data_IF_345806466745
#
_entry.id   IF_345806466745
#
_cell.length_a   1.000
_cell.length_b   1.000
_cell.length_c   1.000
_cell.angle_alpha   90.00
_cell.angle_beta   90.00
_cell.angle_gamma   90.00
#
_symmetry.space_group_name_H-M   'P 1'
#
loop_
_entity.id
_entity.type
_entity.pdbx_description
1 polymer ?
#
# COMPACT_ATOMS: atom_id res chain seq x y z
N UNK A 1 1.44 -27.40 -1.45
CA UNK A 1 1.69 -26.31 -1.16
C UNK A 1 1.65 -25.28 -2.13
N UNK A 2 2.54 -25.52 -3.01
CA UNK A 2 2.86 -24.44 -4.31
C UNK A 2 0.98 -24.20 -4.91
N UNK A 3 0.54 -24.89 -5.77
CA UNK A 3 -0.50 -24.63 -6.28
C UNK A 3 -1.77 -24.42 -5.40
N UNK A 4 -1.83 -24.73 -4.27
CA UNK A 4 -2.98 -23.83 -3.21
C UNK A 4 -2.45 -22.25 -3.17
N UNK A 5 -1.06 -21.99 -2.93
CA UNK A 5 -0.83 -20.62 -3.16
C UNK A 5 -0.79 -20.13 -3.83
N UNK A 6 -0.98 -20.93 -5.68
CA UNK A 6 -1.40 -20.19 -6.66
C UNK A 6 -2.77 -19.84 -6.91
N UNK A 7 -3.57 -21.06 -6.93
CA UNK A 7 -5.02 -20.71 -6.56
C UNK A 7 -5.12 -19.56 -5.62
N UNK A 8 -4.77 -19.48 -4.64
CA UNK A 8 -5.08 -18.17 -3.31
C UNK A 8 -5.13 -16.83 -4.17
N UNK A 9 -3.81 -16.95 -5.06
CA UNK A 9 -3.31 -15.67 -5.62
C UNK A 9 -4.32 -15.51 -6.47
N UNK A 10 -4.66 -16.36 -7.32
CA UNK A 10 -5.81 -16.44 -8.17
C UNK A 10 -7.59 -16.13 -7.82
N UNK A 11 -7.27 -16.22 -6.59
CA UNK A 11 -8.96 -16.17 -6.26
C UNK A 11 -9.41 -14.45 -5.51
N UNK A 12 -7.76 -14.05 -5.09
CA UNK A 12 -7.47 -12.81 -4.60
C UNK A 12 -7.57 -11.99 -6.02
N UNK A 13 -6.79 -12.24 -7.30
CA UNK A 13 -6.81 -11.25 -7.97
C UNK A 13 -8.38 -10.84 -8.69
N UNK A 14 -8.69 -11.87 -9.06
CA UNK A 14 -10.22 -12.23 -9.55
C UNK A 14 -10.85 -11.10 -8.40
N UNK A 15 -11.06 -11.53 -6.77
CA UNK A 15 -11.85 -10.67 -6.37
C UNK A 15 -11.12 -8.65 -6.77
N UNK A 16 -10.06 -8.26 -6.40
CA UNK A 16 -9.95 -6.96 -6.62
C UNK A 16 -10.31 -6.37 -7.84
N UNK A 17 -9.83 -7.38 -9.10
CA UNK A 17 -10.81 -7.29 -10.42
C UNK A 17 -12.27 -6.78 -9.98
N UNK A 18 -13.01 -7.72 -9.52
CA UNK A 18 -14.38 -7.49 -9.09
C UNK A 18 -14.94 -6.76 -8.23
N UNK A 19 -13.98 -5.91 -7.53
CA UNK A 19 -14.51 -5.05 -6.97
C UNK A 19 -14.38 -3.40 -7.62
N UNK A 20 -12.87 -3.68 -8.35
CA UNK A 20 -12.97 -2.30 -9.37
C UNK A 20 -13.69 -2.20 -10.43
N UNK A 21 -14.60 -2.96 -11.23
CA UNK A 21 -15.56 -3.18 -11.65
C UNK A 21 -16.92 -3.01 -10.97
N UNK A 22 -17.18 -3.37 -10.15
CA UNK A 22 -18.68 -3.12 -9.28
C UNK A 22 -18.96 -2.15 -8.58
N UNK A 23 -17.52 -1.43 -7.88
CA UNK A 23 -17.10 -0.72 -6.75
C UNK A 23 -16.12 0.19 -7.17
N UNK A 24 -16.09 1.08 -8.03
CA UNK A 24 -14.62 1.64 -8.26
C UNK A 24 -14.35 2.98 -7.18
N UNK A 25 -15.57 3.32 -6.54
CA UNK A 25 -15.59 4.67 -5.62
C UNK A 25 -14.76 3.63 -4.34
N UNK A 26 -15.19 2.61 -4.03
CA UNK A 26 -14.55 2.16 -3.13
C UNK A 26 -13.02 1.33 -3.30
N UNK A 27 -12.57 1.16 -4.45
CA UNK A 27 -11.98 0.58 -4.97
C UNK A 27 -10.97 1.51 -5.16
N UNK A 28 -11.14 2.91 -5.32
CA UNK A 28 -10.15 4.33 -5.46
C UNK A 28 -9.49 4.71 -4.30
N UNK A 29 -10.85 4.16 -3.17
CA UNK A 29 -10.43 4.38 -1.55
C UNK A 29 -9.53 3.76 -1.15
N UNK A 30 -9.85 2.44 -1.18
CA UNK A 30 -8.35 1.17 -0.65
C UNK A 30 -6.96 1.62 -1.38
N UNK A 31 -7.30 2.01 -2.57
CA UNK A 31 -5.67 2.12 -3.26
C UNK A 31 -4.79 3.94 -2.48
N UNK A 32 -5.97 4.44 -2.44
CA UNK A 32 -5.23 5.79 -2.18
C UNK A 32 -5.10 5.84 -0.56
N UNK A 33 -5.70 4.79 0.63
CA UNK A 33 -5.12 4.50 1.78
C UNK A 33 -4.25 4.19 1.44
N UNK A 34 -3.89 3.08 0.57
CA UNK A 34 -2.70 2.00 0.58
C UNK A 34 -1.24 2.95 0.12
N UNK A 35 -1.59 4.25 -0.93
CA UNK A 35 -0.62 5.64 -1.16
C UNK A 35 -0.01 5.86 -0.15
N UNK A 36 -1.61 6.35 0.86
CA UNK A 36 -1.12 7.10 2.16
C UNK A 36 -0.09 6.74 2.90
N UNK A 37 -0.67 5.54 3.41
CA UNK A 37 0.36 4.40 4.47
C UNK A 37 1.96 4.43 3.55
N UNK A 38 2.22 4.21 2.44
CA UNK A 38 3.65 4.25 1.86
C UNK A 38 4.17 5.24 1.75
N UNK A 39 3.31 6.61 1.70
CA UNK A 39 3.87 8.12 1.30
C UNK A 39 3.96 8.51 2.62
N UNK A 40 3.16 8.59 3.93
CA UNK A 40 3.58 8.43 5.39
C UNK A 40 4.79 7.69 5.27
N UNK A 41 4.78 6.41 5.73
CA UNK A 41 6.33 6.12 5.97
C UNK A 41 7.47 6.36 4.84
N UNK A 42 7.19 6.69 3.76
CA UNK A 42 8.68 7.59 3.07
C UNK A 42 8.89 8.56 4.01
N UNK A 43 7.55 9.82 4.51
CA UNK A 43 7.72 10.96 4.76
C UNK A 43 8.69 10.56 6.01
N UNK A 44 7.77 10.04 7.16
CA UNK A 44 8.73 10.03 8.52
C UNK A 44 10.61 9.25 8.05
N UNK A 45 10.91 8.69 7.11
CA UNK A 45 12.30 7.90 6.67
C UNK A 45 12.71 9.45 6.37
N UNK A 46 12.32 10.25 5.33
CA UNK A 46 12.92 11.72 4.92
C UNK A 46 13.24 12.03 6.21
N UNK A 47 11.75 12.51 7.17
CA UNK A 47 12.15 13.31 8.00
C UNK A 47 13.36 13.18 8.84
N UNK A 48 13.55 11.87 9.30
CA UNK A 48 14.42 10.75 10.03
C UNK A 48 15.87 11.37 9.37
N UNK A 49 15.90 11.35 7.79
CA UNK A 49 17.34 11.60 7.23
C UNK A 49 17.52 13.32 7.25
N UNK A 50 16.46 13.81 7.37
CA UNK A 50 17.16 15.67 7.87
C UNK A 50 17.33 15.67 8.94
N UNK A 51 16.79 15.36 10.10
CA UNK A 51 16.96 15.29 11.33
C UNK A 51 18.62 15.06 11.28
N UNK A 52 18.86 13.45 10.98
CA UNK A 52 20.57 13.15 11.42
C UNK A 52 21.35 14.16 10.60
N UNK A 53 20.59 14.54 9.37
CA UNK A 53 21.82 15.38 8.83
C UNK A 53 21.90 16.72 9.36
N UNK A 54 20.97 17.35 9.85
CA UNK A 54 20.57 18.58 10.82
C UNK A 54 21.50 18.23 12.40
N UNK A 55 22.57 17.12 12.49
CA UNK A 55 23.27 16.86 13.96
C UNK A 55 22.31 16.35 15.06
N UNK A 56 21.10 15.89 14.86
CA UNK A 56 20.29 15.15 15.95
C UNK A 56 19.34 16.17 16.86
N UNK A 57 19.57 18.05 16.10
CA UNK A 57 19.04 19.06 17.09
C UNK A 57 17.74 19.17 16.51
N UNK A 58 16.55 19.15 16.73
CA UNK A 58 15.31 19.17 16.79
C UNK A 58 14.91 20.49 17.35
#
# INVERSE_FOLDING_TARGET
MVQAKKVALYVVVVFVLYVIITDPETAGGYVELGFEGVSNAASAVGDFMTWVANGGNS
#
